data_IF_079816474222
#
_entry.id   IF_079816474222
#
_cell.length_a   1.000
_cell.length_b   1.000
_cell.length_c   1.000
_cell.angle_alpha   90.00
_cell.angle_beta   90.00
_cell.angle_gamma   90.00
#
_symmetry.space_group_name_H-M   'P 1'
#
loop_
_entity.id
_entity.type
_entity.pdbx_description
1 polymer ?
#
# COMPACT_ATOMS: atom_id res chain seq x y z
N UNK A 1 22.81 2.73 11.14
CA UNK A 1 21.81 1.74 9.85
C UNK A 1 21.67 2.88 9.16
N UNK A 2 22.46 2.39 7.82
CA UNK A 2 22.13 3.67 6.62
C UNK A 2 20.20 3.70 6.30
N UNK A 3 19.86 4.88 5.97
CA UNK A 3 18.23 5.36 5.92
C UNK A 3 17.87 3.94 4.83
N UNK A 4 18.84 3.27 3.77
CA UNK A 4 18.33 2.48 2.62
C UNK A 4 18.04 0.97 3.18
N UNK A 5 18.46 0.68 4.16
CA UNK A 5 18.73 -0.66 5.13
C UNK A 5 17.40 -0.95 6.13
N UNK A 6 16.89 0.54 6.68
CA UNK A 6 16.15 0.92 7.48
C UNK A 6 14.96 0.87 6.65
N UNK A 7 14.73 1.45 5.71
CA UNK A 7 13.62 1.31 4.80
C UNK A 7 13.33 0.00 3.97
N UNK A 8 14.16 -0.36 4.04
CA UNK A 8 14.85 -2.13 3.17
C UNK A 8 13.61 -3.27 4.27
N UNK A 9 14.23 -3.26 5.55
CA UNK A 9 13.38 -3.70 6.67
C UNK A 9 11.58 -3.66 6.77
N UNK A 10 11.56 -2.02 6.63
CA UNK A 10 10.18 -1.78 6.59
C UNK A 10 9.57 -2.10 5.32
N UNK A 11 9.90 -2.44 4.61
CA UNK A 11 9.54 -2.87 2.83
C UNK A 11 9.20 -3.89 3.42
N UNK A 12 10.24 -4.78 3.56
CA UNK A 12 9.85 -6.64 3.44
C UNK A 12 9.29 -6.66 4.84
N UNK A 13 9.36 -6.10 6.23
CA UNK A 13 8.21 -6.68 7.15
C UNK A 13 6.73 -6.60 7.47
N UNK A 14 6.85 -5.19 7.18
CA UNK A 14 5.53 -3.81 7.34
C UNK A 14 4.67 -4.22 6.05
N UNK A 15 5.04 -3.62 4.99
CA UNK A 15 5.23 -3.14 3.36
C UNK A 15 4.75 -4.28 2.65
N UNK A 16 4.89 -4.92 2.75
CA UNK A 16 4.89 -6.38 1.59
C UNK A 16 3.53 -7.34 2.52
N UNK A 17 3.35 -7.24 3.86
CA UNK A 17 1.82 -8.03 3.90
C UNK A 17 0.98 -7.10 3.95
N UNK A 18 1.20 -6.20 4.17
CA UNK A 18 -0.41 -4.97 4.10
C UNK A 18 -0.29 -4.57 2.69
N UNK A 19 1.00 -5.17 1.36
CA UNK A 19 -0.02 -4.88 0.19
C UNK A 19 -0.41 -6.05 -0.73
N UNK A 20 0.01 -6.96 0.15
CA UNK A 20 -0.60 -8.40 -0.13
C UNK A 20 -2.64 -8.28 0.09
N UNK A 21 -2.89 -8.05 1.51
CA UNK A 21 -4.22 -7.85 2.09
C UNK A 21 -4.91 -7.13 1.11
N UNK A 22 -4.01 -5.60 0.87
CA UNK A 22 -4.44 -4.44 0.41
C UNK A 22 -4.76 -5.09 -1.45
N UNK A 23 -3.87 -5.68 -2.09
CA UNK A 23 -4.25 -6.68 -3.52
C UNK A 23 -5.55 -7.38 -3.34
N UNK A 24 -5.83 -8.42 -2.26
CA UNK A 24 -6.54 -9.42 -1.54
C UNK A 24 -8.17 -8.66 -1.57
N UNK A 25 -8.20 -7.01 -0.54
CA UNK A 25 -8.91 -6.47 -0.92
C UNK A 25 -9.51 -5.88 -2.34
N UNK A 26 -8.97 -5.27 -2.86
CA UNK A 26 -9.21 -4.89 -4.45
C UNK A 26 -9.68 -5.76 -5.32
N UNK A 27 -9.05 -7.34 -5.30
CA UNK A 27 -9.81 -8.37 -5.89
C UNK A 27 -10.93 -8.62 -5.57
N UNK A 28 -11.78 -8.69 -4.35
CA UNK A 28 -12.46 -9.25 -3.59
C UNK A 28 -13.81 -7.77 -4.02
N UNK A 29 -13.65 -6.66 -3.87
CA UNK A 29 -14.04 -5.39 -4.06
C UNK A 29 -14.94 -5.66 -5.69
N UNK A 30 -14.20 -6.20 -6.56
CA UNK A 30 -14.56 -6.34 -7.79
C UNK A 30 -15.78 -7.11 -7.83
N UNK A 31 -16.25 -8.09 -7.19
CA UNK A 31 -16.88 -9.37 -6.64
C UNK A 31 -18.01 -8.58 -6.03
N UNK A 32 -18.16 -8.02 -4.85
CA UNK A 32 -18.90 -7.90 -3.74
C UNK A 32 -18.55 -6.39 -3.20
N UNK A 33 -19.69 -6.22 -2.36
CA UNK A 33 -18.96 -4.92 -1.69
C UNK A 33 -18.09 -5.68 -0.39
N UNK A 34 -17.02 -4.50 0.22
CA UNK A 34 -16.37 -4.92 0.95
C UNK A 34 -16.43 -4.94 2.56
N UNK A 35 -16.24 -6.11 3.12
CA UNK A 35 -16.67 -6.43 4.82
C UNK A 35 -16.09 -4.86 5.38
N UNK A 36 -16.90 -4.21 6.06
CA UNK A 36 -16.82 -2.88 6.46
C UNK A 36 -15.92 -3.16 7.98
N UNK A 37 -15.50 -4.08 8.33
CA UNK A 37 -14.99 -4.25 9.48
C UNK A 37 -13.54 -5.16 9.00
N UNK A 38 -13.42 -5.74 8.28
CA UNK A 38 -12.03 -6.05 7.31
C UNK A 38 -11.90 -4.47 6.66
N UNK A 39 -12.58 -3.74 6.18
CA UNK A 39 -11.71 -2.79 5.66
C UNK A 39 -11.03 -1.77 6.39
N UNK A 40 -12.02 -1.14 7.84
CA UNK A 40 -11.47 -0.83 9.15
C UNK A 40 -10.08 -1.35 9.51
N UNK A 41 -10.23 -2.52 9.58
CA UNK A 41 -8.62 -3.40 10.25
C UNK A 41 -7.76 -2.75 9.43
N UNK A 42 -7.56 -3.22 7.75
CA UNK A 42 -6.92 -3.23 7.04
C UNK A 42 -6.05 -1.41 6.58
N UNK A 43 -7.29 -0.90 6.86
CA UNK A 43 -6.91 0.84 7.07
C UNK A 43 -6.34 1.33 8.07
N UNK A 44 -6.40 0.74 9.26
CA UNK A 44 -5.88 1.07 10.92
C UNK A 44 -4.15 0.51 10.04
N UNK A 45 -4.00 -0.73 9.70
CA UNK A 45 -2.79 -1.43 9.74
C UNK A 45 -2.17 -0.60 7.90
N UNK A 46 -2.53 -0.07 6.61
CA UNK A 46 -2.31 0.71 5.79
C UNK A 46 -1.41 2.15 6.19
N UNK A 47 -2.52 2.45 7.94
CA UNK A 47 -2.16 4.02 8.04
C UNK A 47 -0.87 4.22 8.52
N UNK A 48 -0.37 2.85 9.82
CA UNK A 48 0.50 2.61 10.11
C UNK A 48 1.88 2.74 9.56
N UNK A 49 1.75 1.29 8.32
CA UNK A 49 2.75 1.71 7.17
C UNK A 49 3.23 2.71 6.67
N UNK A 50 2.48 4.14 6.20
CA UNK A 50 2.49 4.71 5.34
C UNK A 50 2.88 5.94 6.51
N UNK A 51 3.20 5.93 7.86
CA UNK A 51 3.45 6.85 8.51
C UNK A 51 4.77 6.60 9.42
N UNK A 52 4.86 5.27 9.05
CA UNK A 52 6.50 4.64 9.55
C UNK A 52 7.68 4.76 8.31
N UNK A 53 7.18 4.58 6.92
CA UNK A 53 8.41 4.99 6.04
C UNK A 53 8.37 6.35 5.68
N UNK A 54 7.06 7.34 6.36
CA UNK A 54 7.31 8.58 6.25
C UNK A 54 8.21 8.88 7.20
N UNK A 55 8.22 8.44 8.48
CA UNK A 55 9.32 8.59 8.94
C UNK A 55 10.72 8.96 8.39
N UNK A 56 10.99 7.51 7.48
CA UNK A 56 12.03 7.15 7.30
C UNK A 56 13.05 7.80 5.73
N UNK A 57 11.74 8.15 5.14
CA UNK A 57 12.02 8.68 4.03
C UNK A 57 10.80 9.76 4.11
N UNK A 58 10.45 11.36 4.31
CA UNK A 58 9.69 12.12 4.35
C UNK A 58 9.52 12.53 2.74
N UNK A 59 9.87 12.38 1.92
CA UNK A 59 9.73 12.25 0.51
C UNK A 59 7.97 11.84 0.21
N UNK A 60 8.02 10.57 0.70
CA UNK A 60 6.94 9.90 0.45
C UNK A 60 5.46 10.30 1.44
N UNK A 61 5.76 11.68 1.81
CA UNK A 61 4.72 12.22 3.08
C UNK A 61 3.30 13.00 2.13
N UNK A 62 3.77 13.03 0.34
CA UNK A 62 2.68 12.92 -0.51
C UNK A 62 1.39 11.97 -0.42
N UNK A 63 2.48 10.93 -0.99
CA UNK A 63 1.39 9.41 -0.88
C UNK A 63 0.84 9.26 0.37
N UNK A 64 1.08 9.79 1.63
CA UNK A 64 0.41 9.66 2.13
C UNK A 64 -0.98 10.47 2.84
N UNK A 65 -0.97 11.27 2.46
CA UNK A 65 -2.16 12.12 2.61
C UNK A 65 -3.05 12.18 1.09
N UNK A 66 -2.22 11.47 0.05
CA UNK A 66 -3.43 11.31 -1.24
C UNK A 66 -4.07 10.15 -0.86
N UNK A 67 -3.54 8.90 -0.31
CA UNK A 67 -4.08 8.41 0.01
C UNK A 67 -4.92 7.64 1.15
N UNK A 68 -4.92 8.70 2.67
CA UNK A 68 -5.68 9.14 3.47
C UNK A 68 -6.70 9.80 3.15
N UNK A 69 -6.98 10.74 1.94
CA UNK A 69 -8.00 11.14 0.96
C UNK A 69 -8.65 10.58 0.96
N UNK A 70 -8.33 9.71 -0.42
CA UNK A 70 -8.88 8.94 -1.20
C UNK A 70 -9.61 7.94 0.03
N UNK A 71 -9.24 7.31 0.92
CA UNK A 71 -9.48 6.25 1.75
C UNK A 71 -10.90 7.06 2.49
N UNK A 72 -10.92 8.63 2.78
CA UNK A 72 -12.18 8.90 3.23
C UNK A 72 -13.29 9.08 2.57
N UNK A 73 -13.07 8.96 1.38
CA UNK A 73 -13.98 9.11 0.04
C UNK A 73 -14.86 7.86 0.05
N UNK A 74 -13.58 6.52 0.04
CA UNK A 74 -14.46 5.06 0.11
C UNK A 74 -15.04 4.70 1.23
N UNK A 75 -14.94 5.58 2.41
CA UNK A 75 -15.31 5.28 4.35
C UNK A 75 -16.58 6.13 4.14
N UNK A 76 -16.78 7.29 2.61
CA UNK A 76 -18.39 8.08 2.71
C UNK A 76 -19.23 7.21 2.02
N UNK A 77 -18.75 6.32 1.42
CA UNK A 77 -19.38 5.35 0.46
C UNK A 77 -19.67 5.70 -1.29
N UNK A 78 -18.93 6.67 -1.32
CA UNK A 78 -17.60 6.55 -2.53
C UNK A 78 -17.10 5.79 -2.98
N UNK A 79 -17.15 4.68 -3.57
CA UNK A 79 -16.56 3.33 -3.49
C UNK A 79 -15.50 3.54 -4.60
N UNK A 80 -16.03 4.24 -5.94
CA UNK A 80 -14.99 4.34 -7.06
C UNK A 80 -13.70 4.55 -6.62
N UNK A 81 -13.33 5.42 -5.15
CA UNK A 81 -11.95 5.56 -4.83
C UNK A 81 -11.42 4.78 -4.22
N UNK A 82 -11.99 3.52 -4.57
CA UNK A 82 -10.87 2.28 -4.18
C UNK A 82 -9.98 2.34 -5.15
N UNK A 83 -10.64 2.04 -6.34
CA UNK A 83 -9.99 1.09 -7.19
C UNK A 83 -10.50 1.78 -9.10
N UNK A 84 -10.76 3.13 -8.91
CA UNK A 84 -11.37 3.66 -9.64
C UNK A 84 -10.01 4.51 -10.70
N UNK A 85 -9.82 4.15 -11.60
CA UNK A 85 -8.99 4.02 -12.68
C UNK A 85 -8.51 5.65 -13.29
N UNK A 86 -9.36 6.18 -13.35
CA UNK A 86 -9.50 7.61 -13.64
C UNK A 86 -9.48 8.81 -12.43
N UNK A 87 -9.86 7.60 -10.82
CA UNK A 87 -9.43 8.86 -10.05
C UNK A 87 -7.94 8.37 -9.14
N UNK A 88 -7.60 9.50 -8.48
CA UNK A 88 -6.50 9.43 -7.63
C UNK A 88 -7.02 8.55 -6.00
N UNK A 89 -7.23 7.33 -6.76
CA UNK A 89 -7.74 6.12 -6.08
C UNK A 89 -7.14 5.80 -4.76
N UNK A 90 -7.23 5.39 -3.74
CA UNK A 90 -6.71 4.28 -2.97
C UNK A 90 -5.68 3.19 -3.71
N UNK A 91 -5.75 2.56 -4.72
CA UNK A 91 -5.01 1.63 -5.85
C UNK A 91 -3.97 2.54 -6.28
N UNK A 92 -4.48 3.51 -7.09
CA UNK A 92 -3.50 4.47 -7.90
C UNK A 92 -2.32 5.09 -6.99
N UNK A 93 -2.75 5.37 -6.06
CA UNK A 93 -1.70 6.32 -4.77
C UNK A 93 -1.30 5.01 -4.21
N UNK A 94 -1.30 3.87 -4.12
CA UNK A 94 -0.29 3.14 -3.41
C UNK A 94 0.03 2.24 -4.59
N UNK A 95 -0.19 2.07 -5.26
CA UNK A 95 0.78 1.45 -6.91
C UNK A 95 1.65 2.54 -7.10
N UNK A 96 1.85 4.29 -6.76
CA UNK A 96 2.84 4.70 -7.24
C UNK A 96 3.87 4.86 -6.09
N UNK A 97 3.01 5.07 -5.10
CA UNK A 97 4.10 4.61 -3.40
C UNK A 97 5.28 3.53 -4.02
N UNK A 98 4.48 2.17 -4.28
CA UNK A 98 5.00 0.93 -4.49
C UNK A 98 6.09 1.30 -5.01
N UNK A 99 6.21 2.15 -6.45
CA UNK A 99 6.71 2.28 -7.34
C UNK A 99 7.80 3.19 -6.85
N UNK A 100 7.72 3.82 -6.50
CA UNK A 100 8.89 4.92 -5.77
C UNK A 100 9.35 4.39 -4.72
N UNK A 101 9.08 3.09 -3.97
CA UNK A 101 9.53 2.42 -2.92
C UNK A 101 10.88 1.67 -3.29
N UNK A 102 10.42 1.03 -4.92
CA UNK A 102 11.20 -0.33 -5.95
C UNK A 102 12.70 1.10 -6.14
N UNK A 103 12.19 1.87 -6.58
CA UNK A 103 13.15 2.50 -7.32
C UNK A 103 14.51 3.11 -6.17
N UNK A 104 13.77 3.47 -4.72
CA UNK A 104 14.40 3.85 -4.00
C UNK A 104 15.15 2.92 -2.86
N UNK A 105 15.13 1.50 -3.14
CA UNK A 105 15.45 0.23 -2.77
C UNK A 105 16.50 -0.32 -3.86
N UNK A 106 16.86 0.49 -5.08
CA UNK A 106 17.13 -0.07 -6.46
C UNK A 106 16.63 -1.45 -6.96
N UNK A 107 15.54 -1.74 -6.42
CA UNK A 107 14.52 -3.42 -6.51
C UNK A 107 13.93 -3.30 -7.84
N UNK A 108 14.16 -4.33 -8.92
CA UNK A 108 13.26 -4.44 -9.87
C UNK A 108 11.89 -5.22 -9.09
N UNK A 109 10.49 -5.23 -10.04
CA UNK A 109 9.19 -5.46 -9.58
C UNK A 109 9.65 -7.42 -9.41
N UNK A 110 10.68 -7.57 -10.42
CA UNK A 110 10.84 -8.98 -10.83
C UNK A 110 11.29 -9.43 -9.24
N UNK A 111 12.01 -8.94 -8.77
CA UNK A 111 13.26 -9.13 -7.53
C UNK A 111 12.39 -9.49 -6.09
N UNK A 112 11.24 -8.05 -6.63
CA UNK A 112 10.24 -8.61 -5.00
C UNK A 112 9.54 -9.85 -5.48
N UNK A 113 8.96 -9.99 -6.75
CA UNK A 113 7.92 -11.01 -7.00
C UNK A 113 9.21 -12.42 -6.59
N UNK A 114 10.09 -12.40 -6.79
CA UNK A 114 10.90 -14.08 -6.08
C UNK A 114 10.76 -13.70 -4.58
N UNK A 115 11.12 -12.58 -3.87
CA UNK A 115 11.34 -12.57 -2.69
C UNK A 115 10.08 -12.78 -2.03
N UNK A 116 9.00 -12.55 -2.51
CA UNK A 116 7.04 -12.96 -2.01
C UNK A 116 6.96 -14.61 -2.75
N UNK A 117 7.65 -15.02 -3.23
CA UNK A 117 8.03 -16.41 -4.17
C UNK A 117 8.97 -17.44 -3.29
N UNK A 118 9.51 -16.68 -2.31
CA UNK A 118 10.96 -17.67 -1.86
C UNK A 118 9.90 -18.85 -0.57
N UNK A 119 8.42 -18.39 -0.44
CA UNK A 119 8.04 -19.63 0.75
C UNK A 119 7.49 -20.86 -0.69
N UNK A 120 7.84 -21.84 -1.08
CA UNK A 120 6.70 -23.00 -1.35
C UNK A 120 6.90 -22.88 -3.08
N UNK A 121 8.15 -23.14 -3.47
CA UNK A 121 8.26 -24.64 -4.15
C UNK A 121 9.91 -25.02 -4.23
#
# INVERSE_FOLDING_TARGET
>A
MDTVDELQAVYAEDFLPVNADFKGLITDWQLKEPDPTRLDSLRVRLASVLDRLVEIEPALAEYRERFLSAMFKVLAGEQEWLAGVLLDSCHTVWFELHTALLDRLGFSREEEETRLGGDGR
#
